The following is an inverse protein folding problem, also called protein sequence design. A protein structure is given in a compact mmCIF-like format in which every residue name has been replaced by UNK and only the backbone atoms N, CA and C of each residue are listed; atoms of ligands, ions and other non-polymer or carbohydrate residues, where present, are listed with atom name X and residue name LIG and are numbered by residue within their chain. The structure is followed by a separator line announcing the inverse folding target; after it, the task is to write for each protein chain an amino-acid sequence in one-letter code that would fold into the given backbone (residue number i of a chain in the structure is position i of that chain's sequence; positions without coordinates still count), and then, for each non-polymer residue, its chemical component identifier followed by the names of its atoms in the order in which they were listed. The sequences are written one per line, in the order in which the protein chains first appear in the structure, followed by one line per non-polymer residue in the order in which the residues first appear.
data_IF_793460660989
#
_entry.id   IF_793460660989
#
_cell.length_a   1.000
_cell.length_b   1.000
_cell.length_c   1.000
_cell.angle_alpha   90.00
_cell.angle_beta   90.00
_cell.angle_gamma   90.00
#
_symmetry.space_group_name_H-M   'P 1'
#
loop_
_entity.id
_entity.type
_entity.pdbx_description
1 polymer ?
#
# COMPACT_ATOMS: atom_id res chain seq x y z
N UNK A 1 9.86 -25.41 -10.21
CA UNK A 1 9.71 -24.90 -9.04
C UNK A 1 8.49 -24.42 -8.95
N UNK A 2 7.97 -24.88 -7.42
CA UNK A 2 6.33 -25.07 -7.13
C UNK A 2 5.96 -23.47 -7.25
N UNK A 3 4.65 -23.34 -8.15
CA UNK A 3 3.81 -22.08 -8.09
C UNK A 3 2.90 -22.29 -6.73
N UNK A 4 3.45 -21.10 -5.84
CA UNK A 4 3.43 -20.67 -4.01
C UNK A 4 2.10 -20.20 -4.74
N UNK A 5 1.10 -21.00 -4.34
CA UNK A 5 -0.27 -20.62 -4.86
C UNK A 5 -0.98 -19.47 -4.05
N UNK A 6 -0.97 -18.34 -3.97
CA UNK A 6 -1.43 -17.58 -3.07
C UNK A 6 -2.68 -18.20 -2.45
N UNK A 7 -2.55 -17.84 -0.91
CA UNK A 7 -3.68 -18.00 0.03
C UNK A 7 -5.21 -17.52 -0.64
N UNK A 8 -6.39 -18.47 -0.85
CA UNK A 8 -7.11 -17.99 -1.05
C UNK A 8 -8.44 -17.79 -0.27
N UNK A 9 -8.48 -18.08 1.15
CA UNK A 9 -8.81 -18.32 2.24
C UNK A 9 -8.30 -17.69 3.46
N UNK A 10 -9.13 -17.31 4.47
CA UNK A 10 -8.45 -16.43 5.73
C UNK A 10 -7.57 -17.48 6.61
N UNK A 11 -8.25 -18.61 6.71
CA UNK A 11 -7.49 -19.78 6.85
C UNK A 11 -5.88 -19.98 6.78
N UNK A 12 -6.14 -20.60 5.34
CA UNK A 12 -5.05 -20.35 4.39
C UNK A 12 -4.00 -19.41 4.60
N UNK A 13 -4.46 -18.13 4.95
CA UNK A 13 -3.99 -16.92 4.98
C UNK A 13 -2.93 -17.34 6.52
N UNK A 14 -3.64 -17.17 7.43
CA UNK A 14 -3.45 -17.96 8.63
C UNK A 14 -2.38 -18.82 8.31
N UNK A 15 -2.24 -19.99 8.01
CA UNK A 15 -1.47 -21.29 7.91
C UNK A 15 0.17 -20.63 7.18
N UNK A 16 -0.20 -19.53 5.93
CA UNK A 16 1.07 -18.93 5.47
C UNK A 16 1.73 -18.47 6.42
N UNK A 17 1.17 -17.60 7.54
CA UNK A 17 2.19 -17.04 8.64
C UNK A 17 2.25 -15.46 8.06
N UNK A 18 1.69 -15.04 7.66
CA UNK A 18 1.49 -13.98 6.48
C UNK A 18 0.92 -12.70 7.96
N UNK A 19 1.88 -11.72 7.96
CA UNK A 19 0.89 -10.56 9.07
C UNK A 19 1.11 -9.51 8.67
N UNK A 20 -0.09 -8.84 9.16
CA UNK A 20 -0.34 -7.48 8.81
C UNK A 20 0.46 -6.54 9.57
N UNK A 21 0.92 -5.48 8.26
CA UNK A 21 1.94 -4.03 8.72
C UNK A 21 1.65 -3.18 8.00
N UNK A 22 1.71 -2.01 8.98
CA UNK A 22 1.74 -0.37 8.20
C UNK A 22 2.31 -0.55 6.91
N UNK A 23 2.25 0.27 6.28
CA UNK A 23 2.65 0.82 4.61
C UNK A 23 4.03 1.54 5.11
N UNK A 24 3.87 2.19 6.25
CA UNK A 24 5.39 2.64 6.71
C UNK A 24 6.14 1.56 7.13
N UNK A 25 5.81 0.31 7.87
CA UNK A 25 6.87 -0.74 8.07
C UNK A 25 7.03 -1.46 6.73
N UNK A 26 5.96 -1.75 6.34
CA UNK A 26 6.15 -2.66 4.82
C UNK A 26 7.05 -1.45 3.73
N UNK A 27 7.32 -0.21 3.74
CA UNK A 27 8.16 0.65 2.93
C UNK A 27 9.43 0.36 3.51
N UNK A 28 9.47 0.24 4.64
CA UNK A 28 11.00 0.70 5.48
C UNK A 28 11.28 -0.52 5.38
N UNK A 29 10.64 -2.01 5.58
CA UNK A 29 11.77 -3.29 5.24
C UNK A 29 12.05 -3.58 4.05
N UNK A 30 10.81 -3.17 3.22
CA UNK A 30 11.48 -3.40 1.29
C UNK A 30 12.54 -2.47 1.18
N UNK A 31 12.56 -1.38 1.92
CA UNK A 31 13.67 -0.30 1.37
C UNK A 31 15.06 -0.73 1.85
N UNK A 32 14.94 -1.29 2.99
CA UNK A 32 16.40 -1.75 3.65
C UNK A 32 16.40 -3.10 2.76
N UNK A 33 15.93 -3.49 2.21
CA UNK A 33 15.71 -5.17 1.49
C UNK A 33 16.83 -4.45 0.21
N UNK A 34 16.17 -3.70 -0.37
CA UNK A 34 16.46 -2.99 -1.61
C UNK A 34 18.40 -2.24 -1.10
N UNK A 35 18.50 -1.55 -0.20
CA UNK A 35 19.32 -0.79 0.07
C UNK A 35 20.95 -2.21 0.36
N UNK A 36 20.16 -3.26 0.93
CA UNK A 36 21.33 -3.95 1.26
C UNK A 36 21.56 -4.74 0.17
N UNK A 37 20.63 -4.95 -0.52
CA UNK A 37 21.07 -5.60 -1.76
C UNK A 37 21.93 -5.12 -3.24
N UNK A 38 22.40 -3.75 -2.97
CA UNK A 38 23.05 -3.08 -3.78
C UNK A 38 22.40 -2.64 -5.01
N UNK A 39 21.08 -2.43 -4.83
CA UNK A 39 20.25 -2.69 -5.94
C UNK A 39 19.65 -0.61 -6.01
N UNK A 40 19.73 -0.49 -6.83
CA UNK A 40 19.22 1.18 -7.69
C UNK A 40 17.92 1.54 -6.78
N UNK A 41 18.09 2.00 -5.86
CA UNK A 41 16.50 2.92 -5.09
C UNK A 41 15.93 3.32 -6.21
N UNK A 42 16.59 4.37 -6.97
CA UNK A 42 15.59 5.02 -7.17
C UNK A 42 15.87 5.65 -8.88
N UNK A 43 15.69 4.55 -9.82
CA UNK A 43 16.20 4.63 -11.52
C UNK A 43 15.59 5.39 -11.98
N UNK A 44 16.99 5.94 -12.77
CA UNK A 44 16.72 7.12 -13.52
C UNK A 44 15.90 8.73 -12.78
N UNK A 45 16.23 8.36 -11.81
CA UNK A 45 16.79 9.84 -11.49
C UNK A 45 17.93 10.40 -11.42
N UNK A 46 18.59 11.26 -12.03
CA UNK A 46 20.12 11.62 -12.36
C UNK A 46 20.26 12.99 -11.13
N UNK A 47 21.04 13.03 -11.03
CA UNK A 47 21.43 14.40 -10.01
C UNK A 47 21.37 14.34 -8.57
N UNK A 48 20.41 13.36 -8.53
CA UNK A 48 20.00 13.79 -7.07
C UNK A 48 20.40 12.72 -5.80
N UNK A 49 21.68 12.32 -6.16
CA UNK A 49 22.46 10.96 -5.51
C UNK A 49 23.19 11.32 -4.57
N UNK A 50 23.37 12.60 -4.37
CA UNK A 50 23.89 13.33 -3.21
C UNK A 50 23.03 15.16 -2.79
N UNK A 51 22.20 14.83 -2.88
CA UNK A 51 20.97 15.93 -2.64
C UNK A 51 19.96 15.34 -2.06
N UNK A 52 18.63 14.99 -2.78
CA UNK A 52 17.91 15.26 -2.72
C UNK A 52 17.14 13.49 -2.41
N UNK A 53 18.16 12.33 -3.03
CA UNK A 53 17.79 10.93 -2.51
C UNK A 53 18.19 10.49 -1.39
N UNK A 54 19.52 11.01 -0.67
CA UNK A 54 20.40 10.34 0.80
C UNK A 54 18.89 11.21 2.11
N UNK A 55 18.11 12.18 1.63
CA UNK A 55 17.18 12.79 2.61
C UNK A 55 16.27 12.07 2.27
N UNK A 56 15.20 11.61 0.91
CA UNK A 56 14.36 11.35 1.28
C UNK A 56 14.61 9.53 2.11
N UNK A 57 15.66 8.94 1.58
CA UNK A 57 15.91 7.67 2.02
C UNK A 57 16.30 7.49 3.87
N UNK A 58 16.41 8.80 4.41
CA UNK A 58 16.33 9.05 5.72
C UNK A 58 14.86 9.27 6.25
N UNK A 59 14.24 9.83 5.73
CA UNK A 59 12.86 10.03 5.75
C UNK A 59 12.00 8.74 5.44
N UNK A 60 12.05 7.87 4.39
CA UNK A 60 11.67 6.96 4.20
C UNK A 60 11.66 5.39 5.56
N UNK A 61 13.13 5.52 6.01
CA UNK A 61 13.84 4.82 7.14
C UNK A 61 13.24 5.32 8.58
N UNK A 62 12.73 6.51 9.02
CA UNK A 62 12.05 7.16 10.10
C UNK A 62 10.72 7.00 9.82
N UNK A 63 10.06 6.90 8.60
CA UNK A 63 8.52 6.85 8.75
C UNK A 63 7.84 7.78 8.18
N UNK A 64 8.56 9.14 8.35
CA UNK A 64 7.65 10.39 8.06
C UNK A 64 6.97 10.70 7.18
N UNK A 65 6.37 11.14 6.96
CA UNK A 65 5.49 11.74 6.03
C UNK A 65 5.99 12.91 5.29
N UNK A 66 6.15 13.21 3.87
CA UNK A 66 7.00 13.64 2.73
C UNK A 66 6.56 14.38 2.32
N UNK A 67 6.82 15.96 2.34
CA UNK A 67 6.75 16.81 1.58
C UNK A 67 7.49 17.10 0.38
N UNK A 68 6.97 17.47 -1.07
CA UNK A 68 8.05 17.71 -2.24
C UNK A 68 7.88 18.90 -2.65
N UNK A 69 8.72 19.82 -2.44
CA UNK A 69 8.80 21.25 -2.75
C UNK A 69 9.85 21.60 -4.27
N UNK A 70 9.50 22.12 -4.79
CA UNK A 70 10.33 22.61 -5.68
C UNK A 70 9.83 22.75 -7.28
N UNK A 71 10.53 23.44 -8.08
CA UNK A 71 9.94 24.38 -9.06
C UNK A 71 9.18 23.00 -10.69
N UNK A 72 8.75 23.43 -11.47
CA UNK A 72 8.30 22.50 -12.53
C UNK A 72 9.13 21.79 -13.32
N UNK A 73 9.47 20.51 -13.20
CA UNK A 73 10.50 20.05 -14.01
C UNK A 73 11.73 19.36 -13.28
N UNK A 74 11.25 19.98 -11.97
CA UNK A 74 12.30 19.07 -10.68
C UNK A 74 12.23 17.39 -10.35
N UNK A 75 11.67 16.56 -11.07
CA UNK A 75 11.29 15.42 -10.86
C UNK A 75 10.40 15.11 -10.23
N UNK A 76 9.79 16.00 -9.28
CA UNK A 76 8.80 15.61 -7.94
C UNK A 76 7.60 14.30 -8.02
N UNK A 77 7.33 14.35 -8.66
CA UNK A 77 6.55 13.43 -9.70
C UNK A 77 6.70 12.05 -9.93
N UNK A 78 7.90 12.24 -10.84
CA UNK A 78 9.01 11.11 -11.38
C UNK A 78 9.03 10.59 -10.02
N UNK A 79 9.86 11.04 -9.14
CA UNK A 79 10.12 10.56 -7.41
C UNK A 79 9.13 9.97 -6.79
N UNK A 80 7.68 10.64 -6.53
CA UNK A 80 6.77 10.15 -6.22
C UNK A 80 5.99 8.41 -6.84
N UNK A 81 6.31 8.50 -7.72
CA UNK A 81 5.71 7.36 -8.47
C UNK A 81 6.81 6.18 -8.28
N UNK A 82 8.18 6.87 -8.19
CA UNK A 82 9.38 5.59 -7.58
C UNK A 82 8.74 5.45 -6.36
N UNK A 83 8.21 6.11 -5.32
CA UNK A 83 7.82 5.15 -4.39
C UNK A 83 7.30 3.77 -4.18
N UNK A 84 6.26 3.07 -4.88
CA UNK A 84 5.28 2.06 -4.88
C UNK A 84 6.06 0.93 -5.29
N UNK A 85 7.47 1.02 -5.49
CA UNK A 85 8.55 -0.28 -5.74
C UNK A 85 9.05 -0.80 -4.32
N UNK A 86 8.70 0.06 -3.16
CA UNK A 86 9.26 -0.33 -1.97
C UNK A 86 7.88 -0.85 -1.28
N UNK A 87 6.97 -1.10 -2.07
CA UNK A 87 5.95 -1.98 -1.65
C UNK A 87 5.82 -3.08 -1.88
N UNK A 88 5.63 -4.31 -1.14
CA UNK A 88 5.20 -5.91 -1.77
C UNK A 88 4.55 -5.94 -2.94
N UNK A 89 5.13 -6.84 -4.09
CA UNK A 89 4.28 -6.85 -5.11
C UNK A 89 3.00 -7.09 -5.14
N UNK A 90 1.98 -7.54 -4.21
CA UNK A 90 0.67 -8.19 -4.02
C UNK A 90 0.92 -8.14 -2.39
N UNK A 91 -0.48 -7.69 -1.97
CA UNK A 91 -1.15 -7.92 -0.26
C UNK A 91 -2.69 -8.60 -0.38
N UNK A 92 -2.78 -9.31 0.72
CA UNK A 92 -3.94 -9.93 1.09
C UNK A 92 -5.10 -8.98 1.09
N UNK A 93 -6.49 -8.56 1.15
CA UNK A 93 -7.29 -7.96 1.65
C UNK A 93 -8.99 -9.02 1.36
N UNK A 94 -9.67 -8.65 2.55
CA UNK A 94 -10.68 -9.02 2.18
C UNK A 94 -11.84 -9.13 0.94
N UNK A 95 -12.19 -10.26 -0.18
CA UNK A 95 -12.91 -10.20 -1.01
C UNK A 95 -14.09 -9.92 -0.44
N UNK A 96 -14.79 -8.79 -0.44
CA UNK A 96 -16.13 -8.66 0.24
C UNK A 96 -16.44 -7.65 -0.88
N UNK A 97 -17.63 -8.51 -1.61
CA UNK A 97 -18.41 -7.55 -2.63
C UNK A 97 -19.22 -6.57 -1.99
N UNK A 98 -19.21 -4.96 -2.57
CA UNK A 98 -19.85 -4.29 -2.09
C UNK A 98 -18.85 -3.37 -1.09
N UNK A 99 -17.83 -3.82 -0.35
CA UNK A 99 -16.90 -3.02 0.43
C UNK A 99 -16.53 -1.59 -0.36
N UNK A 100 -16.41 -0.68 0.32
CA UNK A 100 -16.26 0.61 -0.12
C UNK A 100 -14.29 0.50 0.01
N UNK A 101 -13.31 -0.33 0.16
CA UNK A 101 -11.87 -0.36 0.53
C UNK A 101 -11.56 -2.12 0.47
N UNK A 102 -10.53 -1.92 0.31
CA UNK A 102 -9.60 -3.43 0.27
C UNK A 102 -9.50 -3.58 2.09
N UNK A 103 -10.22 -4.66 2.70
CA UNK A 103 -10.04 -4.37 4.22
C UNK A 103 -8.76 -5.34 4.40
N UNK A 104 -8.38 -4.66 5.44
CA UNK A 104 -7.25 -5.91 6.05
C UNK A 104 -7.84 -6.89 6.98
N UNK A 105 -7.12 -7.86 6.57
CA UNK A 105 -7.46 -9.60 6.97
C UNK A 105 -8.03 -9.48 8.55
N UNK A 106 -7.02 -9.00 8.94
CA UNK A 106 -6.90 -9.27 10.28
C UNK A 106 -7.16 -8.21 11.30
N UNK A 107 -7.59 -6.71 10.55
CA UNK A 107 -7.94 -5.55 11.43
C UNK A 107 -8.83 -5.10 10.57
N UNK A 108 -9.93 -5.46 10.02
CA UNK A 108 -10.94 -4.73 9.01
C UNK A 108 -11.09 -3.65 10.23
N UNK A 109 -11.83 -2.40 9.08
CA UNK A 109 -12.49 -1.35 9.68
C UNK A 109 -14.03 -1.24 9.09
N UNK A 110 -14.39 -1.78 8.07
CA UNK A 110 -15.50 -1.77 7.74
C UNK A 110 -16.49 -2.22 8.87
N UNK A 111 -17.96 -2.54 8.93
CA UNK A 111 -18.87 -3.09 9.49
C UNK A 111 -19.04 -4.28 8.67
N UNK A 112 -19.01 -4.45 7.36
CA UNK A 112 -19.12 -5.53 6.82
C UNK A 112 -17.76 -6.44 6.93
N UNK A 113 -16.68 -5.69 6.60
CA UNK A 113 -15.52 -6.40 7.13
C UNK A 113 -15.56 -7.32 8.73
N UNK A 114 -15.58 -6.26 9.54
CA UNK A 114 -15.57 -6.30 11.59
C UNK A 114 -16.95 -8.26 11.15
N UNK A 115 -18.02 -8.04 10.42
CA UNK A 115 -19.34 -8.78 10.95
C UNK A 115 -18.63 -10.02 9.90
N UNK A 116 -17.88 -10.35 8.62
CA UNK A 116 -17.88 -11.04 7.74
C UNK A 116 -16.33 -12.00 8.65
N UNK A 117 -15.66 -11.38 9.10
CA UNK A 117 -14.46 -12.25 9.88
C UNK A 117 -14.67 -12.48 11.29
N UNK A 118 -16.11 -11.78 12.06
CA UNK A 118 -16.68 -12.76 13.61
C UNK A 118 -17.77 -13.21 13.13
N UNK A 119 -18.42 -13.62 12.33
CA UNK A 119 -19.89 -14.01 11.86
C UNK A 119 -19.04 -16.05 11.02
N UNK A 120 -18.05 -15.77 10.10
CA UNK A 120 -18.06 -16.91 9.44
C UNK A 120 -16.82 -17.35 9.45
N UNK A 121 -17.05 -18.67 9.33
CA UNK A 121 -15.85 -19.60 9.75
C UNK A 121 -14.82 -19.24 8.73
N UNK A 122 -13.01 -19.68 9.04
CA UNK A 122 -11.82 -18.75 8.19
C UNK A 122 -12.04 -19.28 6.61
N UNK A 123 -12.40 -20.42 6.63
CA UNK A 123 -12.46 -21.21 5.90
C UNK A 123 -12.97 -20.74 4.68
N UNK A 124 -13.87 -20.23 4.90
CA UNK A 124 -15.48 -19.52 4.27
C UNK A 124 -14.68 -17.83 3.45
N UNK A 125 -13.79 -17.32 4.27
CA UNK A 125 -13.75 -15.62 4.47
C UNK A 125 -13.23 -15.68 3.04
N UNK A 126 -12.89 -15.59 2.02
CA UNK A 126 -12.55 -14.83 0.54
C UNK A 126 -11.14 -14.04 1.12
N UNK A 127 -10.16 -14.62 0.32
CA UNK A 127 -8.80 -13.38 0.03
C UNK A 127 -8.70 -13.77 -1.43
N UNK A 128 -8.36 -12.09 -1.29
CA UNK A 128 -7.89 -11.74 -2.85
C UNK A 128 -6.70 -10.70 -2.75
N UNK A 129 -5.81 -10.42 -3.15
CA UNK A 129 -4.70 -9.61 -3.59
C UNK A 129 -4.65 -8.50 -4.42
N UNK A 130 -4.03 -7.70 -3.55
CA UNK A 130 -3.60 -6.02 -4.31
C UNK A 130 -2.64 -6.44 -5.18
N UNK A 131 -2.38 -5.59 -6.24
CA UNK A 131 -1.49 -5.56 -6.58
C UNK A 131 -0.97 -4.18 -6.17
N UNK A 132 0.60 -4.30 -6.06
CA UNK A 132 1.49 -2.77 -5.81
C UNK A 132 1.18 -1.72 -6.79
N UNK A 133 0.93 -2.41 -8.17
CA UNK A 133 0.53 -0.60 -9.03
C UNK A 133 -0.74 -0.26 -8.83
N UNK A 134 -2.10 -0.73 -8.29
CA UNK A 134 -3.03 -0.42 -8.16
C UNK A 134 -3.02 0.16 -6.73
N UNK A 135 -1.78 0.36 -5.60
CA UNK A 135 -1.42 1.10 -4.71
C UNK A 135 -1.53 2.41 -4.40
N UNK A 136 -0.88 3.01 -5.92
CA UNK A 136 -0.43 4.28 -5.92
C UNK A 136 -1.73 5.13 -6.83
N UNK A 137 -2.25 5.87 -6.04
CA UNK A 137 -2.93 7.31 -6.30
C UNK A 137 -2.36 8.66 -6.57
N UNK A 138 -2.32 9.80 -7.63
CA UNK A 138 -1.83 10.72 -7.39
C UNK A 138 -2.89 11.42 -8.43
N UNK A 139 -3.27 12.85 -7.78
CA UNK A 139 -4.25 13.56 -8.71
C UNK A 139 -3.43 14.95 -9.20
N UNK A 140 -3.47 15.27 -10.06
CA UNK A 140 -2.70 16.61 -10.92
C UNK A 140 -3.68 17.68 -10.90
N UNK A 141 -5.00 17.73 -10.75
CA UNK A 141 -5.88 19.35 -10.79
C UNK A 141 -5.97 20.24 -9.65
N UNK A 142 -6.42 21.55 -10.03
CA UNK A 142 -6.23 22.27 -9.15
C UNK A 142 -7.64 22.28 -8.64
N UNK A 143 -7.51 22.78 -7.45
CA UNK A 143 -9.08 22.60 -6.67
C UNK A 143 -9.33 21.08 -5.77
N UNK A 144 -8.31 20.18 -5.96
CA UNK A 144 -9.17 18.67 -5.74
C UNK A 144 -8.56 18.58 -3.74
N UNK A 145 -9.53 18.04 -3.13
CA UNK A 145 -9.57 17.97 -1.54
C UNK A 145 -9.19 16.45 -1.82
N UNK A 146 -8.42 16.05 -0.51
CA UNK A 146 -7.72 15.18 -0.18
C UNK A 146 -8.87 13.75 -0.42
N UNK A 147 -10.22 14.11 -0.32
CA UNK A 147 -10.89 12.96 -0.16
C UNK A 147 -11.27 12.61 -1.95
N UNK A 148 -10.68 13.76 -2.62
CA UNK A 148 -10.70 13.03 -3.84
C UNK A 148 -9.73 12.07 -4.58
N UNK A 149 -8.71 12.08 -3.70
CA UNK A 149 -7.80 10.96 -3.62
C UNK A 149 -7.81 9.53 -3.07
N UNK A 150 -8.55 9.64 -1.66
CA UNK A 150 -9.03 8.74 -0.81
C UNK A 150 -10.27 7.75 -2.01
N UNK A 151 -10.91 8.25 -2.61
CA UNK A 151 -12.01 8.52 -3.31
C UNK A 151 -12.87 9.10 -2.18
N UNK A 152 -14.14 9.53 -3.08
CA UNK A 152 -15.51 9.99 -2.46
C UNK A 152 -16.08 7.98 -1.37
N UNK A 153 -15.35 8.17 -0.32
CA UNK A 153 -16.10 6.93 0.50
C UNK A 153 -17.32 8.19 1.27
N UNK A 154 -18.50 7.55 0.44
CA UNK A 154 -19.79 7.98 0.57
C UNK A 154 -19.89 7.50 1.81
N UNK A 155 -20.04 8.73 3.04
CA UNK A 155 -20.58 8.86 4.21
C UNK A 155 -21.84 7.72 4.52
N UNK A 156 -22.90 7.83 3.53
CA UNK A 156 -24.24 6.76 3.53
C UNK A 156 -23.57 5.61 3.40
N UNK A 157 -22.75 5.17 2.37
CA UNK A 157 -22.11 3.82 2.06
C UNK A 157 -21.53 3.25 3.46
N UNK A 158 -20.78 4.40 3.80
CA UNK A 158 -20.17 3.99 5.14
C UNK A 158 -20.94 3.88 6.34
N UNK A 159 -22.11 4.85 6.50
CA UNK A 159 -23.21 4.25 7.58
C UNK A 159 -24.55 3.10 7.49
N UNK A 160 -24.03 3.07 6.08
CA UNK A 160 -25.28 1.58 6.24
C UNK A 160 -24.53 0.26 6.23
N UNK A 161 -23.40 0.42 6.47
CA UNK A 161 -22.75 -0.97 6.97
C UNK A 161 -21.47 -1.03 6.86
#
# INVERSE_FOLDING_TARGET
MSECTLPATLAELRASGWKSRSVKQEIRENFLQQLASGSELFPGMVGYEHTVIPEISLALLAGHDILFLGEKGQGKSRLMRLLPRFLDPVIPYLDLPGCAVHEDPWHPITKQGKACVAQRPETEIPIAWWPREQRYAERLAPGTRFADIIGEIDPAALAAG
#
